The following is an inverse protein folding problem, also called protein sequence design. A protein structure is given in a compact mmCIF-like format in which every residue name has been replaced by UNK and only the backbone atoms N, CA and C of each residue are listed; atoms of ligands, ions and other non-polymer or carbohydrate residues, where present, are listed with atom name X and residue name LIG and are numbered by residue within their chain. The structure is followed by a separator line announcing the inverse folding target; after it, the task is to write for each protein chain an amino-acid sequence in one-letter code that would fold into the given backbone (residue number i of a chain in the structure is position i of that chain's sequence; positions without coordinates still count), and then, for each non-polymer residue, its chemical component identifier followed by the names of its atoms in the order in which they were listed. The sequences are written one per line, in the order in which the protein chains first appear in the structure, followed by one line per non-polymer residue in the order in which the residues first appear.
data_IF_610094770613
#
_entry.id   IF_610094770613
#
_cell.length_a   1.000
_cell.length_b   1.000
_cell.length_c   1.000
_cell.angle_alpha   90.00
_cell.angle_beta   90.00
_cell.angle_gamma   90.00
#
_symmetry.space_group_name_H-M   'P 1'
#
loop_
_entity.id
_entity.type
_entity.pdbx_description
1 polymer ?
#
# COMPACT_ATOMS: atom_id res chain seq x y z
N UNK A 1 0.75 8.33 0.09
CA UNK A 1 0.45 9.61 -0.47
C UNK A 1 -0.57 10.20 0.57
N UNK A 2 0.11 11.54 0.90
CA UNK A 2 -0.07 12.52 2.43
C UNK A 2 -1.74 13.20 2.39
N UNK A 3 -1.85 12.50 2.83
CA UNK A 3 -3.73 13.21 4.00
C UNK A 3 -4.03 14.42 3.67
N UNK A 4 -2.66 15.54 3.51
CA UNK A 4 -2.39 17.15 3.69
C UNK A 4 -2.96 17.33 1.98
N UNK A 5 -2.66 17.14 1.33
CA UNK A 5 -3.30 17.62 -0.22
C UNK A 5 -4.63 17.41 -0.28
N UNK A 6 -5.15 16.03 0.11
CA UNK A 6 -6.88 15.91 0.15
C UNK A 6 -7.53 17.18 0.37
N UNK A 7 -7.28 18.19 1.70
CA UNK A 7 -7.75 19.43 1.83
C UNK A 7 -7.79 20.78 0.58
N UNK A 8 -6.68 20.49 0.16
CA UNK A 8 -6.78 21.69 -1.18
C UNK A 8 -7.02 21.28 -1.95
N UNK A 9 -7.69 20.22 -2.40
CA UNK A 9 -8.27 20.15 -3.64
C UNK A 9 -9.92 20.37 -3.93
N UNK A 10 -10.12 20.62 -5.13
CA UNK A 10 -11.29 20.88 -5.62
C UNK A 10 -12.34 19.51 -5.73
N UNK A 11 -13.89 19.91 -5.29
CA UNK A 11 -14.41 18.60 -5.30
C UNK A 11 -14.25 17.94 -6.58
N UNK A 12 -13.57 18.03 -7.37
CA UNK A 12 -13.40 17.76 -8.70
C UNK A 12 -12.76 16.73 -8.70
N UNK A 13 -11.11 17.19 -8.26
CA UNK A 13 -9.93 16.81 -8.19
C UNK A 13 -10.08 15.55 -7.02
N UNK A 14 -10.64 15.82 -5.61
CA UNK A 14 -10.81 15.08 -4.55
C UNK A 14 -11.81 13.57 -5.39
N UNK A 15 -12.43 13.96 -6.09
CA UNK A 15 -13.25 13.02 -6.64
C UNK A 15 -12.68 11.75 -7.33
N UNK A 16 -11.73 12.43 -8.32
CA UNK A 16 -10.69 11.49 -9.19
C UNK A 16 -9.65 10.79 -8.38
N UNK A 17 -8.91 11.44 -7.08
CA UNK A 17 -8.41 11.43 -6.52
C UNK A 17 -8.38 9.71 -5.20
N UNK A 18 -10.17 10.09 -4.84
CA UNK A 18 -10.54 9.15 -4.58
C UNK A 18 -10.98 7.43 -5.12
N UNK A 19 -11.50 8.28 -6.25
CA UNK A 19 -11.67 6.96 -7.68
C UNK A 19 -10.07 6.10 -7.93
N UNK A 20 -9.39 7.07 -8.00
CA UNK A 20 -7.59 6.40 -8.39
C UNK A 20 -7.70 5.43 -7.31
N UNK A 21 -7.14 6.06 -5.77
CA UNK A 21 -7.15 5.30 -4.81
C UNK A 21 -8.08 3.50 -4.34
N UNK A 22 -9.42 4.02 -5.04
CA UNK A 22 -9.90 2.67 -4.47
C UNK A 22 -9.93 2.20 -5.42
N UNK A 23 -9.82 2.44 -6.96
CA UNK A 23 -9.10 1.58 -7.75
C UNK A 23 -7.79 0.72 -7.18
N UNK A 24 -6.96 1.45 -6.52
CA UNK A 24 -5.35 0.67 -6.67
C UNK A 24 -5.71 -0.39 -5.36
N UNK A 25 -6.55 0.40 -4.41
CA UNK A 25 -7.14 -0.89 -3.47
C UNK A 25 -7.62 -1.99 -3.65
N UNK A 26 -8.48 -2.02 -4.67
CA UNK A 26 -9.29 -3.11 -4.96
C UNK A 26 -8.47 -3.95 -5.98
N UNK A 27 -7.41 -3.63 -6.56
CA UNK A 27 -6.20 -4.22 -7.08
C UNK A 27 -5.39 -4.94 -6.11
N UNK A 28 -5.10 -4.62 -4.81
CA UNK A 28 -4.17 -4.99 -4.12
C UNK A 28 -5.35 -6.41 -3.32
N UNK A 29 -6.31 -5.82 -3.04
CA UNK A 29 -7.36 -6.89 -2.68
C UNK A 29 -7.46 -8.24 -3.16
N UNK A 30 -7.06 -7.64 -4.97
CA UNK A 30 -7.86 -9.17 -5.25
C UNK A 30 -6.39 -9.96 -5.71
N UNK A 31 -5.14 -8.84 -5.19
CA UNK A 31 -3.81 -10.06 -5.79
C UNK A 31 -3.62 -10.61 -4.32
N UNK A 32 -4.61 -10.59 -3.57
CA UNK A 32 -4.07 -11.19 -2.15
C UNK A 32 -4.94 -12.30 -1.94
N UNK A 33 -6.15 -11.97 -2.57
CA UNK A 33 -7.56 -13.24 -2.36
C UNK A 33 -6.84 -14.29 -3.79
N UNK A 34 -6.23 -13.62 -4.78
CA UNK A 34 -5.30 -14.97 -5.70
C UNK A 34 -4.37 -15.25 -5.36
N UNK A 35 -3.54 -14.87 -4.19
CA UNK A 35 -2.17 -15.34 -3.91
C UNK A 35 -2.87 -16.34 -2.47
N UNK A 36 -4.02 -16.31 -2.04
CA UNK A 36 -4.31 -17.43 -0.90
C UNK A 36 -5.40 -18.49 -1.96
N UNK A 37 -5.78 -18.34 -2.83
CA UNK A 37 -6.76 -19.38 -3.78
C UNK A 37 -5.52 -20.30 -4.20
N UNK A 38 -4.20 -19.59 -4.61
CA UNK A 38 -2.76 -20.06 -5.19
C UNK A 38 -2.25 -21.04 -3.98
N UNK A 39 -2.44 -20.90 -2.51
CA UNK A 39 -1.97 -20.74 -1.48
C UNK A 39 -0.85 -20.44 -1.01
N UNK A 40 -0.47 -19.45 -1.72
CA UNK A 40 1.13 -18.66 -1.78
C UNK A 40 0.92 -18.05 -0.43
N UNK A 41 -0.66 -17.73 0.08
CA UNK A 41 -0.57 -16.87 1.29
C UNK A 41 -1.77 -17.48 2.01
N UNK A 42 -1.50 -17.02 3.37
CA UNK A 42 -2.40 -17.76 4.40
C UNK A 42 -3.99 -17.51 4.52
N UNK A 43 -4.74 -17.54 4.93
CA UNK A 43 -6.13 -17.50 5.07
C UNK A 43 -6.37 -16.30 5.79
N UNK A 44 -6.65 -15.35 5.20
CA UNK A 44 -6.58 -13.78 6.33
C UNK A 44 -7.36 -13.13 5.53
N UNK A 45 -8.18 -11.63 6.41
CA UNK A 45 -8.89 -10.92 5.94
C UNK A 45 -8.08 -10.01 4.60
N UNK A 46 -8.41 -10.25 3.41
CA UNK A 46 -7.57 -9.31 2.28
C UNK A 46 -8.27 -8.28 2.78
N UNK A 47 -9.12 -7.56 2.79
CA UNK A 47 -9.39 -6.16 2.98
C UNK A 47 -8.52 -5.60 4.66
N UNK A 48 -8.16 -5.69 5.73
CA UNK A 48 -7.48 -5.51 7.04
C UNK A 48 -5.78 -5.79 6.19
N UNK A 49 -5.27 -7.22 4.89
CA UNK A 49 -4.28 -7.16 5.10
C UNK A 49 -3.99 -5.52 3.63
N UNK A 50 -4.86 -5.96 2.71
CA UNK A 50 -4.73 -4.93 2.14
C UNK A 50 -4.79 -3.00 2.50
N UNK A 51 -5.34 -3.19 3.95
CA UNK A 51 -4.95 -1.15 4.67
C UNK A 51 -3.85 -1.34 5.31
N UNK A 52 -3.50 -2.91 5.66
CA UNK A 52 -2.14 -2.60 6.50
C UNK A 52 -0.81 -2.16 5.18
N UNK A 53 -1.03 -2.63 3.80
CA UNK A 53 0.14 -2.65 3.27
C UNK A 53 0.13 -1.30 2.58
N UNK A 54 -1.03 -1.07 2.37
CA UNK A 54 -1.12 0.55 1.83
C UNK A 54 -0.90 1.31 2.91
N UNK A 55 -1.14 1.32 4.15
CA UNK A 55 -0.68 2.28 5.12
C UNK A 55 0.76 2.02 5.78
N UNK A 56 1.55 1.33 5.42
CA UNK A 56 2.57 1.03 5.31
C UNK A 56 3.16 1.94 4.49
N UNK A 57 2.75 1.73 3.41
CA UNK A 57 3.48 2.40 2.22
C UNK A 57 3.07 3.36 2.16
N UNK A 58 1.96 4.09 2.73
CA UNK A 58 1.67 5.23 2.32
C UNK A 58 2.83 6.04 3.64
N UNK A 59 3.48 5.69 4.45
CA UNK A 59 3.83 6.32 5.87
C UNK A 59 5.40 6.61 5.06
N UNK A 60 5.91 5.83 4.05
CA UNK A 60 7.16 5.92 3.70
C UNK A 60 7.18 7.32 3.75
N UNK A 61 7.05 8.03 2.71
CA UNK A 61 7.03 9.44 2.18
C UNK A 61 7.61 10.67 3.43
N UNK A 62 6.59 9.88 4.56
CA UNK A 62 6.20 11.15 5.28
C UNK A 62 8.22 11.03 6.54
N UNK A 63 8.46 9.77 6.38
CA UNK A 63 10.19 10.02 6.71
C UNK A 63 11.03 9.50 6.14
N UNK A 64 10.90 9.14 5.11
CA UNK A 64 12.15 9.02 4.15
C UNK A 64 12.48 10.35 3.82
N UNK A 65 14.50 10.54 4.19
CA UNK A 65 15.12 11.39 3.73
C UNK A 65 15.83 10.62 2.84
N UNK A 66 16.12 11.36 1.23
CA UNK A 66 16.97 11.26 0.19
C UNK A 66 18.43 11.20 0.69
N UNK A 67 18.77 11.91 1.60
CA UNK A 67 20.15 12.02 2.13
C UNK A 67 20.49 10.77 2.89
N UNK A 68 19.68 9.99 3.45
CA UNK A 68 19.69 9.11 4.07
C UNK A 68 20.48 7.96 4.44
N UNK A 69 20.74 6.92 5.19
CA UNK A 69 21.54 5.88 5.08
C UNK A 69 21.15 4.90 3.87
N UNK A 70 19.68 4.83 3.70
CA UNK A 70 19.02 3.84 2.82
C UNK A 70 18.34 4.77 1.49
N UNK A 71 18.67 3.98 0.34
CA UNK A 71 17.85 5.11 -0.63
C UNK A 71 16.76 4.57 -1.07
N UNK A 72 15.79 5.42 -1.49
CA UNK A 72 13.76 4.61 -1.73
C UNK A 72 14.07 3.17 -2.25
N UNK A 73 14.89 2.51 -3.22
CA UNK A 73 14.90 1.14 -3.76
C UNK A 73 15.35 0.48 -2.62
N UNK A 74 15.97 0.36 -1.79
CA UNK A 74 16.36 -0.31 -0.87
C UNK A 74 15.05 -0.27 0.54
N UNK A 75 14.90 0.92 0.40
CA UNK A 75 13.51 1.21 1.39
C UNK A 75 12.58 0.08 0.41
N UNK A 76 12.11 0.36 -0.58
CA UNK A 76 11.23 -0.56 -1.22
C UNK A 76 11.50 -1.82 -1.14
N UNK A 77 12.26 -2.60 -1.23
CA UNK A 77 12.68 -3.87 -1.43
C UNK A 77 12.52 -4.49 0.23
N UNK A 78 13.07 -3.60 1.27
CA UNK A 78 12.57 -4.24 2.44
C UNK A 78 11.14 -4.59 3.08
N UNK A 79 10.71 -3.17 2.53
CA UNK A 79 9.39 -3.23 2.43
C UNK A 79 8.21 -4.12 2.02
N UNK A 80 8.85 -4.46 0.85
CA UNK A 80 7.87 -5.08 -0.03
C UNK A 80 8.42 -7.01 0.73
N UNK A 81 9.46 -7.33 0.82
CA UNK A 81 10.17 -8.28 1.51
C UNK A 81 8.86 -8.35 2.79
N UNK A 82 9.26 -7.79 3.87
CA UNK A 82 8.72 -7.61 5.32
C UNK A 82 7.19 -7.69 5.40
N UNK A 83 6.52 -7.14 4.26
CA UNK A 83 4.94 -7.27 3.75
C UNK A 83 4.37 -8.51 3.17
N UNK A 84 5.06 -8.69 2.48
CA UNK A 84 4.94 -10.19 1.29
C UNK A 84 5.08 -11.14 2.15
N UNK A 85 6.14 -11.68 3.05
CA UNK A 85 6.52 -12.71 4.20
C UNK A 85 5.12 -12.58 5.62
N UNK A 86 4.79 -11.32 5.60
CA UNK A 86 3.35 -11.44 6.45
C UNK A 86 2.45 -11.91 5.92
N UNK A 87 2.02 -11.99 4.64
CA UNK A 87 1.00 -12.76 4.24
C UNK A 87 1.04 -14.07 3.57
N UNK A 88 2.75 -15.04 3.22
CA UNK A 88 2.83 -16.14 2.96
C UNK A 88 2.49 -17.05 4.27
N UNK A 89 2.52 -18.65 3.98
CA UNK A 89 1.93 -19.89 5.04
C UNK A 89 3.10 -19.90 6.17
#
# INVERSE_FOLDING_TARGET
MLLTDLESLTSLQRRRYVAMRDRFERGVRQLIREGMRRREFRKLDARLAGFAILGAINWIPKWYDPRGALSSAEIAEAFADFLVTALEV
#
